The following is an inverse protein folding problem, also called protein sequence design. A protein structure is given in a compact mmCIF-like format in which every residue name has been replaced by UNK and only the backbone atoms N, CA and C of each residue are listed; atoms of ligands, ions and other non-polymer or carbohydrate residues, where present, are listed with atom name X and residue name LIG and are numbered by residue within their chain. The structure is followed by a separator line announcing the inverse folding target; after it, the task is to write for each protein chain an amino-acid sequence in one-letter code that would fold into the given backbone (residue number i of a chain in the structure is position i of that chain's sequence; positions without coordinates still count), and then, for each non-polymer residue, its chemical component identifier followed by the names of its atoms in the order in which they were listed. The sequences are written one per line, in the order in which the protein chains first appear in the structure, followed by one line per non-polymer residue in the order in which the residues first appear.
data_IF_773813329589
#
_entry.id   IF_773813329589
#
_cell.length_a   1.000
_cell.length_b   1.000
_cell.length_c   1.000
_cell.angle_alpha   90.00
_cell.angle_beta   90.00
_cell.angle_gamma   90.00
#
_symmetry.space_group_name_H-M   'P 1'
#
loop_
_entity.id
_entity.type
_entity.pdbx_description
1 polymer ?
#
# COMPACT_ATOMS: atom_id res chain seq x y z
N UNK A 1 -6.45 10.76 19.20
CA UNK A 1 -5.52 10.88 18.38
C UNK A 1 -4.23 10.14 18.67
N UNK A 2 -4.40 9.38 17.50
CA UNK A 2 -2.98 8.55 17.34
C UNK A 2 -2.05 9.31 17.21
N UNK A 3 -1.41 9.76 17.25
CA UNK A 3 -0.03 10.78 16.96
C UNK A 3 1.41 9.76 16.26
N UNK A 4 1.36 9.68 14.98
CA UNK A 4 1.93 8.73 13.98
C UNK A 4 3.46 9.41 13.40
N UNK A 5 3.82 10.53 13.70
CA UNK A 5 5.14 11.26 12.99
C UNK A 5 5.82 11.79 14.25
N UNK A 6 7.33 11.29 13.62
CA UNK A 6 8.21 12.08 14.82
C UNK A 6 8.41 13.13 14.75
N UNK A 7 8.25 13.98 15.95
CA UNK A 7 8.89 15.56 16.22
C UNK A 7 9.04 16.23 15.09
N UNK A 8 7.74 16.89 14.48
CA UNK A 8 7.76 18.12 14.23
C UNK A 8 6.51 18.27 14.88
N UNK A 9 6.85 19.28 15.62
CA UNK A 9 6.16 20.26 17.38
C UNK A 9 4.87 21.05 16.79
N UNK A 10 4.73 21.48 15.22
CA UNK A 10 3.80 22.70 15.16
C UNK A 10 3.03 21.55 13.46
N UNK A 11 1.61 21.36 13.95
CA UNK A 11 1.16 20.71 12.26
C UNK A 11 1.20 21.40 11.51
N UNK A 12 1.08 21.25 10.36
CA UNK A 12 0.96 22.30 9.16
C UNK A 12 -0.51 22.56 9.02
N UNK A 13 -1.04 23.71 8.82
CA UNK A 13 -2.05 24.09 8.70
C UNK A 13 -2.64 25.45 8.17
N UNK A 14 -3.42 26.27 7.89
CA UNK A 14 -4.08 27.35 7.12
C UNK A 14 -2.80 28.68 7.41
N UNK A 15 -2.75 28.52 8.48
CA UNK A 15 -1.14 29.46 9.07
C UNK A 15 -0.44 29.43 8.34
N UNK A 16 0.07 28.38 8.56
CA UNK A 16 1.39 27.64 7.79
C UNK A 16 1.74 28.40 5.38
N UNK A 17 0.08 27.78 5.27
CA UNK A 17 -0.20 27.98 4.00
C UNK A 17 0.08 29.85 3.65
N UNK A 18 -0.85 30.74 4.05
CA UNK A 18 -1.03 32.01 4.22
C UNK A 18 0.16 32.86 4.29
N UNK A 19 1.26 32.09 5.25
CA UNK A 19 2.75 32.84 5.68
C UNK A 19 3.25 32.18 4.35
N UNK A 20 3.06 31.36 2.99
CA UNK A 20 3.53 31.63 1.96
C UNK A 20 4.27 29.59 1.73
N UNK A 21 3.95 28.75 3.04
CA UNK A 21 4.16 27.55 3.13
C UNK A 21 3.73 26.97 1.76
N UNK A 22 3.79 26.74 0.44
CA UNK A 22 3.25 26.21 -0.23
C UNK A 22 3.66 25.00 -0.91
N UNK A 23 3.43 23.56 -1.03
CA UNK A 23 4.01 22.57 -1.74
C UNK A 23 4.32 22.84 -2.76
N UNK A 24 4.17 23.01 -4.42
CA UNK A 24 4.12 23.52 -5.28
C UNK A 24 5.55 24.07 -4.87
N UNK A 25 6.12 25.13 -4.58
CA UNK A 25 7.61 25.57 -4.55
C UNK A 25 8.49 24.84 -4.11
N UNK A 26 8.55 23.90 -3.12
CA UNK A 26 9.14 22.59 -2.99
C UNK A 26 9.54 21.66 -4.20
N UNK A 27 8.55 21.61 -4.86
CA UNK A 27 8.68 20.65 -6.48
C UNK A 27 9.70 20.66 -7.04
N UNK A 28 10.17 19.49 -7.28
CA UNK A 28 11.72 19.21 -8.61
C UNK A 28 11.24 18.51 -9.24
N UNK A 29 12.14 17.93 -10.24
CA UNK A 29 12.01 17.07 -11.45
C UNK A 29 11.35 15.62 -11.09
N UNK A 30 12.13 15.41 -9.83
CA UNK A 30 11.65 14.20 -9.45
C UNK A 30 10.83 14.27 -8.30
N UNK A 31 10.25 15.35 -7.94
CA UNK A 31 8.97 15.15 -6.90
C UNK A 31 7.52 14.40 -7.45
N UNK A 32 7.93 13.30 -7.66
CA UNK A 32 7.00 12.08 -8.00
C UNK A 32 6.95 11.44 -7.33
N UNK A 33 5.86 10.40 -7.55
CA UNK A 33 5.45 8.68 -6.55
C UNK A 33 5.52 7.66 -8.15
N UNK A 34 6.28 7.00 -7.50
CA UNK A 34 6.39 5.81 -8.15
C UNK A 34 5.78 4.51 -7.37
N UNK A 35 5.70 3.17 -7.80
CA UNK A 35 5.34 2.25 -7.32
C UNK A 35 5.93 0.98 -7.90
N UNK A 36 6.78 0.58 -7.45
CA UNK A 36 7.40 -0.97 -8.28
C UNK A 36 6.07 -2.07 -7.61
N UNK A 37 5.43 -2.23 -8.95
CA UNK A 37 4.66 -3.78 -8.92
C UNK A 37 4.76 -4.94 -9.50
N UNK A 38 4.19 -5.95 -8.64
CA UNK A 38 4.71 -7.30 -8.79
C UNK A 38 4.23 -8.40 -8.11
N UNK A 39 4.26 -9.80 -8.78
CA UNK A 39 4.54 -10.87 -8.31
C UNK A 39 4.73 -11.00 -6.75
N UNK A 40 4.96 -11.60 -5.94
CA UNK A 40 5.25 -11.84 -4.52
C UNK A 40 6.73 -11.99 -4.65
N UNK A 41 7.32 -12.61 -4.96
CA UNK A 41 8.64 -13.35 -5.07
C UNK A 41 9.16 -12.24 -6.74
N UNK A 42 9.06 -11.61 -7.15
CA UNK A 42 9.51 -10.69 -8.31
C UNK A 42 11.01 -10.20 -8.08
N UNK A 43 11.82 -9.73 -6.81
CA UNK A 43 12.60 -8.80 -6.13
C UNK A 43 12.29 -7.10 -6.89
N UNK A 44 10.84 -7.14 -6.62
CA UNK A 44 10.29 -5.60 -6.24
C UNK A 44 11.06 -4.34 -5.38
N UNK A 45 11.25 -5.09 -4.25
CA UNK A 45 12.10 -4.44 -3.14
C UNK A 45 13.12 -4.04 -3.15
N UNK A 46 14.14 -5.18 -4.22
CA UNK A 46 15.91 -4.41 -4.51
C UNK A 46 15.12 -3.66 -5.64
N UNK A 47 14.77 -3.83 -6.56
CA UNK A 47 14.54 -2.60 -7.22
C UNK A 47 14.17 -1.45 -7.50
N UNK A 48 13.19 -1.20 -6.36
CA UNK A 48 12.66 0.14 -5.30
C UNK A 48 13.46 0.48 -4.94
N UNK A 49 14.21 -0.13 -3.93
CA UNK A 49 15.92 0.82 -3.47
C UNK A 49 16.50 1.12 -4.15
N UNK A 50 16.93 0.68 -5.17
CA UNK A 50 18.09 1.13 -6.36
C UNK A 50 17.74 2.12 -6.91
N UNK A 51 16.38 2.24 -7.78
CA UNK A 51 15.83 3.10 -8.26
C UNK A 51 15.84 4.20 -7.27
N UNK A 52 15.11 4.28 -5.87
CA UNK A 52 15.12 5.10 -5.14
C UNK A 52 16.95 6.25 -4.38
N UNK A 53 17.66 5.04 -4.32
CA UNK A 53 19.10 5.24 -3.55
C UNK A 53 19.82 6.29 -5.32
N UNK A 54 19.30 6.08 -6.44
CA UNK A 54 20.01 6.48 -7.74
C UNK A 54 19.09 7.65 -8.28
N UNK A 55 17.91 8.05 -7.83
CA UNK A 55 17.33 8.67 -8.29
C UNK A 55 17.32 10.51 -6.78
N UNK A 56 17.94 9.82 -6.27
CA UNK A 56 18.30 10.50 -4.61
C UNK A 56 16.46 10.65 -3.74
N UNK A 57 15.74 9.76 -4.43
CA UNK A 57 13.86 9.71 -3.64
C UNK A 57 13.75 8.57 -2.34
N UNK A 58 12.91 9.07 -1.62
CA UNK A 58 12.73 8.02 -0.27
C UNK A 58 12.10 6.66 -1.06
N UNK A 59 12.98 5.67 -0.55
CA UNK A 59 12.12 4.74 -0.57
C UNK A 59 11.14 3.80 0.77
N UNK A 60 10.36 3.66 0.20
CA UNK A 60 9.29 2.73 1.69
C UNK A 60 8.87 1.12 1.51
N UNK A 61 9.59 0.44 2.23
CA UNK A 61 9.43 -0.91 1.86
C UNK A 61 7.87 -1.43 1.97
N UNK A 62 7.78 -2.47 1.72
CA UNK A 62 6.41 -3.27 1.46
C UNK A 62 5.65 -2.94 2.86
N UNK A 63 4.50 -2.32 2.98
CA UNK A 63 3.39 -2.75 4.37
C UNK A 63 3.18 -3.93 4.60
N UNK A 64 3.62 -4.39 5.74
CA UNK A 64 3.50 -5.66 6.52
C UNK A 64 2.62 -5.38 7.32
N UNK A 65 1.55 -6.33 8.21
CA UNK A 65 0.95 -6.13 9.75
C UNK A 65 1.07 -5.10 10.60
N UNK A 66 2.51 -5.08 10.84
CA UNK A 66 3.04 -4.46 11.56
C UNK A 66 3.49 -3.02 11.40
N UNK A 67 2.95 -2.75 10.41
CA UNK A 67 3.20 -1.49 9.72
C UNK A 67 3.06 -0.03 10.77
N UNK A 68 1.99 -0.29 11.24
CA UNK A 68 1.65 0.54 12.22
C UNK A 68 1.71 0.86 13.37
N UNK A 69 2.38 -0.66 14.12
CA UNK A 69 3.34 -0.34 15.12
C UNK A 69 4.48 0.00 15.56
N UNK A 70 5.13 0.08 13.73
CA UNK A 70 6.55 1.12 13.68
C UNK A 70 6.68 2.05 13.71
N UNK A 71 5.20 3.34 13.27
CA UNK A 71 4.83 4.49 13.21
C UNK A 71 4.33 4.89 14.45
N UNK A 72 3.74 4.26 15.24
CA UNK A 72 3.01 4.39 16.23
C UNK A 72 4.18 4.20 18.16
N UNK A 73 4.00 4.74 18.73
CA UNK A 73 4.77 4.86 20.06
C UNK A 73 6.23 4.74 20.10
N UNK A 74 6.77 3.54 20.68
CA UNK A 74 7.73 2.94 21.20
C UNK A 74 8.16 1.85 19.77
N UNK A 75 7.76 1.90 18.76
CA UNK A 75 7.76 1.34 17.47
C UNK A 75 8.05 -0.43 17.91
N UNK A 76 7.86 -1.03 18.99
CA UNK A 76 7.65 -2.37 19.26
C UNK A 76 6.65 -3.10 18.53
N UNK A 77 6.68 -4.42 17.71
CA UNK A 77 5.79 -4.86 17.15
C UNK A 77 4.80 -5.54 18.36
N UNK A 78 3.66 -5.33 18.12
CA UNK A 78 2.47 -5.46 19.43
C UNK A 78 1.91 -7.19 18.81
N UNK A 79 1.19 -7.56 19.84
CA UNK A 79 1.01 -8.88 19.97
C UNK A 79 -0.40 -8.80 18.57
N UNK A 80 -0.40 -10.43 17.99
CA UNK A 80 -1.50 -10.85 16.79
C UNK A 80 -2.93 -9.83 17.34
N UNK A 81 -3.25 -10.42 18.79
CA UNK A 81 -4.35 -9.57 18.95
C UNK A 81 -4.99 -8.18 18.98
N UNK A 82 -3.81 -7.55 18.85
CA UNK A 82 -4.08 -5.86 19.20
C UNK A 82 -3.98 -5.66 17.43
N UNK A 83 -3.34 -6.35 16.55
CA UNK A 83 -3.15 -6.45 15.22
C UNK A 83 -4.01 -6.92 14.42
N UNK A 84 -5.16 -7.10 14.56
CA UNK A 84 -7.00 -7.21 13.57
C UNK A 84 -6.62 -8.72 13.68
N UNK A 85 -6.06 -9.52 14.62
CA UNK A 85 -5.94 -11.08 14.67
C UNK A 85 -5.57 -11.48 13.27
N UNK A 86 -4.45 -10.38 12.55
CA UNK A 86 -4.16 -11.08 11.59
C UNK A 86 -3.16 -11.84 12.14
N UNK A 87 -3.08 -12.96 10.71
CA UNK A 87 -1.64 -14.23 10.94
C UNK A 87 -1.45 -14.46 9.06
N UNK A 88 -0.41 -14.18 8.86
CA UNK A 88 0.05 -14.40 7.32
C UNK A 88 0.41 -16.03 7.07
N UNK A 89 1.21 -16.74 8.39
CA UNK A 89 1.27 -18.17 8.43
C UNK A 89 -0.10 -19.07 7.77
N UNK A 90 -0.91 -18.73 9.34
CA UNK A 90 -2.28 -18.95 8.97
C UNK A 90 -3.38 -18.89 7.54
N UNK A 91 -3.09 -17.81 7.17
CA UNK A 91 -3.56 -17.30 5.69
C UNK A 91 -2.97 -18.89 4.73
N UNK A 92 -1.59 -18.68 4.72
CA UNK A 92 -0.55 -19.76 4.32
C UNK A 92 -1.38 -21.09 4.37
N UNK A 93 -1.10 -21.73 5.42
CA UNK A 93 -1.47 -22.80 5.78
C UNK A 93 -3.19 -23.27 5.56
N UNK A 94 -4.23 -22.56 5.92
CA UNK A 94 -5.37 -22.86 6.16
C UNK A 94 -6.30 -21.64 5.43
N UNK A 95 -6.22 -21.10 4.09
CA UNK A 95 -7.07 -20.07 3.32
C UNK A 95 -8.06 -20.55 3.73
N UNK A 96 -9.19 -21.08 3.49
CA UNK A 96 -10.38 -21.53 3.57
C UNK A 96 -10.78 -21.61 4.61
N UNK A 97 -10.48 -21.57 5.94
CA UNK A 97 -10.83 -21.32 7.56
C UNK A 97 -12.29 -20.50 7.84
N UNK A 98 -13.22 -21.17 8.52
CA UNK A 98 -14.71 -20.74 8.37
C UNK A 98 -14.83 -19.54 9.31
N UNK A 99 -13.03 -19.22 10.07
CA UNK A 99 -12.34 -17.95 11.05
C UNK A 99 -12.36 -16.18 10.25
N UNK A 100 -13.06 -16.64 8.58
CA UNK A 100 -12.72 -15.58 8.13
C UNK A 100 -11.63 -15.01 7.96
N UNK A 101 -10.36 -15.39 8.40
CA UNK A 101 -9.25 -14.50 8.92
C UNK A 101 -8.39 -14.00 7.32
N UNK A 102 -8.93 -14.69 6.30
CA UNK A 102 -8.32 -14.43 5.23
C UNK A 102 -8.56 -13.00 4.62
N UNK A 103 -9.80 -13.21 4.80
CA UNK A 103 -10.61 -11.81 4.60
C UNK A 103 -9.76 -10.49 5.44
N UNK A 104 -9.88 -10.86 7.07
CA UNK A 104 -9.23 -9.93 8.19
C UNK A 104 -8.33 -9.20 7.67
N UNK A 105 -7.21 -10.42 6.92
CA UNK A 105 -5.88 -10.02 6.73
C UNK A 105 -5.69 -8.98 5.49
N UNK A 106 -6.56 -9.46 4.90
CA UNK A 106 -6.67 -8.41 3.50
C UNK A 106 -6.86 -6.75 3.85
N UNK A 107 -8.42 -6.79 4.54
CA UNK A 107 -8.71 -5.53 4.88
C UNK A 107 -7.74 -4.96 5.26
N UNK A 108 -7.21 -5.67 6.82
CA UNK A 108 -6.02 -5.09 7.36
C UNK A 108 -4.68 -4.03 6.64
N UNK A 109 -3.94 -5.83 5.84
CA UNK A 109 -2.98 -4.56 5.13
C UNK A 109 -3.71 -3.79 4.08
N UNK A 110 -4.62 -3.98 3.77
CA UNK A 110 -4.88 -2.48 2.67
C UNK A 110 -5.04 -1.13 3.44
N UNK A 111 -5.47 -1.30 4.98
CA UNK A 111 -5.64 -0.20 5.57
C UNK A 111 -4.54 0.34 5.81
N UNK A 112 -3.37 -0.55 6.00
CA UNK A 112 -1.74 -0.22 6.28
C UNK A 112 -1.46 0.07 4.77
N UNK A 113 -1.49 -0.35 3.83
CA UNK A 113 -1.00 0.40 2.65
C UNK A 113 -1.74 2.10 2.19
N UNK A 114 -2.58 1.85 2.76
CA UNK A 114 -3.13 3.41 2.41
C UNK A 114 -2.77 4.10 3.23
N UNK A 115 -2.60 4.03 5.04
CA UNK A 115 -1.73 4.49 5.57
C UNK A 115 0.12 4.84 4.93
N UNK A 116 0.53 3.94 4.72
CA UNK A 116 1.75 3.85 4.09
C UNK A 116 1.91 5.33 2.84
N UNK A 117 0.50 4.93 1.98
CA UNK A 117 0.40 5.75 1.04
C UNK A 117 0.14 7.40 0.93
N UNK A 118 -0.33 7.74 2.40
CA UNK A 118 -0.60 8.92 2.81
C UNK A 118 0.62 9.84 3.39
N UNK A 119 1.46 8.51 4.20
CA UNK A 119 2.47 8.80 4.74
C UNK A 119 4.02 8.99 3.32
N UNK A 120 4.05 8.76 2.34
CA UNK A 120 4.78 8.51 1.15
C UNK A 120 3.70 10.37 0.51
N UNK A 121 2.86 10.38 0.87
CA UNK A 121 2.33 11.55 0.12
C UNK A 121 2.38 12.90 0.84
N UNK A 122 2.18 12.61 2.36
CA UNK A 122 2.71 13.69 3.19
C UNK A 122 4.53 13.76 3.43
N UNK A 123 5.22 13.31 2.98
CA UNK A 123 6.30 13.26 2.85
C UNK A 123 7.19 13.91 1.45
N UNK A 124 6.29 13.71 0.34
CA UNK A 124 6.19 14.41 -0.75
C UNK A 124 5.80 15.78 -0.56
N UNK A 125 4.89 15.88 0.01
CA UNK A 125 4.19 17.52 0.25
C UNK A 125 5.01 18.11 1.37
N UNK A 126 5.49 18.09 1.93
CA UNK A 126 6.25 18.34 3.16
C UNK A 126 7.86 18.68 2.57
N UNK A 127 8.62 17.81 1.96
CA UNK A 127 9.88 17.69 1.71
C UNK A 127 10.16 18.26 0.11
N UNK A 128 8.93 17.65 -0.96
CA UNK A 128 9.46 17.98 -2.25
C UNK A 128 10.38 16.96 -2.85
N UNK A 129 10.85 15.81 -1.63
CA UNK A 129 11.51 14.91 -2.22
C UNK A 129 10.34 13.47 -3.10
N UNK A 130 10.85 13.30 -3.94
CA UNK A 130 10.03 11.97 -4.60
C UNK A 130 9.94 10.79 -3.66
N UNK A 131 8.81 9.40 -3.85
CA UNK A 131 9.03 8.32 -3.20
C UNK A 131 8.81 7.20 -4.12
N UNK A 132 9.58 6.55 -3.75
CA UNK A 132 9.28 4.98 -4.25
C UNK A 132 8.65 4.03 -3.39
N UNK A 133 7.76 3.66 -3.27
CA UNK A 133 6.88 2.38 -2.66
C UNK A 133 6.86 0.94 -3.63
N UNK A 134 7.20 0.26 -2.52
CA UNK A 134 6.60 -1.56 -2.56
C UNK A 134 5.31 -1.60 -2.87
N UNK A 135 4.20 -1.84 -4.46
CA UNK A 135 2.95 -1.68 -4.26
C UNK A 135 2.39 -0.60 -3.70
N UNK A 136 1.27 -0.24 -4.08
CA UNK A 136 0.36 0.81 -3.53
C UNK A 136 -1.50 0.24 -3.26
N UNK A 137 -2.19 1.19 -2.68
CA UNK A 137 -3.47 0.67 -2.71
C UNK A 137 -3.96 0.43 -3.85
N UNK A 138 -3.59 0.99 -4.68
CA UNK A 138 -4.28 0.50 -5.79
C UNK A 138 -4.60 -0.43 -6.29
N UNK A 139 -3.11 -1.33 -6.58
CA UNK A 139 -2.79 -2.44 -6.98
C UNK A 139 -3.11 -4.17 -6.16
N UNK A 140 -3.75 -3.65 -4.51
CA UNK A 140 -4.24 -4.37 -3.40
C UNK A 140 -5.52 -5.61 -4.27
N UNK A 141 -6.31 -4.91 -4.77
CA UNK A 141 -7.32 -5.19 -5.45
C UNK A 141 -7.13 -7.16 -5.70
N UNK A 142 -6.14 -6.96 -6.86
CA UNK A 142 -5.30 -7.94 -7.40
C UNK A 142 -5.20 -9.38 -6.70
N UNK A 143 -4.80 -9.24 -5.21
CA UNK A 143 -4.85 -10.28 -4.18
C UNK A 143 -5.90 -10.82 -4.09
N UNK A 144 -6.99 -9.89 -3.75
CA UNK A 144 -8.81 -9.57 -3.40
C UNK A 144 -9.42 -11.14 -4.49
N UNK A 145 -9.54 -10.33 -5.64
CA UNK A 145 -9.52 -11.38 -6.90
C UNK A 145 -9.46 -12.36 -6.99
N UNK A 146 -8.05 -12.71 -6.76
CA UNK A 146 -7.36 -14.52 -6.67
C UNK A 146 -7.50 -14.89 -5.49
N UNK A 147 -8.16 -14.21 -4.15
CA UNK A 147 -8.77 -15.20 -3.33
C UNK A 147 -9.85 -15.61 -3.55
N UNK A 148 -11.09 -14.55 -4.27
CA UNK A 148 -11.90 -15.44 -4.32
C UNK A 148 -12.13 -16.22 -5.53
N UNK A 149 -11.45 -15.83 -6.72
CA UNK A 149 -11.21 -17.07 -7.67
C UNK A 149 -10.79 -18.56 -7.57
N UNK A 150 -9.95 -18.69 -5.94
CA UNK A 150 -9.64 -19.91 -5.48
C UNK A 150 -10.72 -20.11 -4.25
N UNK A 151 -11.59 -19.45 -4.34
CA UNK A 151 -12.52 -19.56 -2.98
C UNK A 151 -12.07 -19.32 -1.37
N UNK A 152 -10.98 -18.48 -1.81
CA UNK A 152 -10.39 -17.98 0.23
C UNK A 152 -11.52 -17.46 1.00
N UNK A 153 -12.95 -16.67 -0.03
CA UNK A 153 -13.26 -15.49 0.51
C UNK A 153 -14.76 -15.74 -0.25
N UNK A 154 -15.43 -14.84 0.81
CA UNK A 154 -17.26 -14.68 -0.20
C UNK A 154 -17.17 -14.14 -0.97
N UNK A 155 -18.01 -13.70 -1.38
CA UNK A 155 -18.45 -12.88 -2.08
C UNK A 155 -18.78 -11.91 -1.57
N UNK A 156 -19.74 -11.52 -0.52
CA UNK A 156 -19.79 -10.38 0.53
C UNK A 156 -18.71 -9.68 0.71
N UNK A 157 -17.74 -10.40 0.55
CA UNK A 157 -16.52 -9.19 1.42
C UNK A 157 -15.88 -8.67 0.27
N UNK A 158 -16.39 -9.11 -1.26
CA UNK A 158 -15.85 -8.01 -2.15
C UNK A 158 -16.57 -6.99 -2.30
N UNK A 159 -18.11 -7.19 -1.97
CA UNK A 159 -18.56 -5.81 -2.28
C UNK A 159 -18.09 -5.14 -1.03
N UNK A 160 -18.06 -6.10 -0.05
CA UNK A 160 -17.51 -4.64 1.34
C UNK A 160 -16.10 -4.04 0.66
N UNK A 161 -15.01 -4.90 0.59
CA UNK A 161 -13.93 -4.17 -0.21
C UNK A 161 -13.96 -3.18 -1.27
N UNK A 162 -14.53 -3.45 -2.43
CA UNK A 162 -14.80 -2.74 -3.07
C UNK A 162 -15.43 -1.17 -2.69
N UNK A 163 -16.71 -1.20 -1.86
CA UNK A 163 -17.10 0.14 -0.82
C UNK A 163 -16.14 1.09 -0.63
N UNK A 164 -15.18 -0.08 0.20
CA UNK A 164 -14.54 0.90 0.97
C UNK A 164 -13.02 0.70 0.25
N UNK A 165 -12.58 0.39 -0.83
CA UNK A 165 -12.04 1.09 -2.26
C UNK A 165 -12.04 2.17 -2.83
N UNK A 166 -13.58 1.94 -3.11
CA UNK A 166 -13.63 3.61 -3.97
C UNK A 166 -13.97 4.87 -2.92
N UNK A 167 -14.20 4.40 -1.47
CA UNK A 167 -14.17 5.86 -0.64
C UNK A 167 -12.60 6.00 -0.05
N UNK A 168 -11.99 4.98 0.32
CA UNK A 168 -10.75 5.49 0.72
C UNK A 168 -9.60 6.14 -0.58
N UNK A 169 -9.78 5.59 -1.79
CA UNK A 169 -8.95 5.82 -2.77
C UNK A 169 -9.39 6.87 -3.23
N UNK A 170 -10.95 7.68 -3.57
CA UNK A 170 -10.96 8.57 -4.69
C UNK A 170 -10.14 10.10 -3.97
N UNK A 171 -9.60 10.33 -2.13
CA UNK A 171 -9.46 11.20 -1.89
C UNK A 171 -7.56 11.35 -2.08
N UNK A 172 -7.34 10.27 -3.14
CA UNK A 172 -6.34 9.72 -2.88
C UNK A 172 -5.53 10.26 -4.65
N UNK A 173 -4.42 10.98 -4.65
CA UNK A 173 -4.15 10.86 -5.85
C UNK A 173 -3.12 9.89 -6.56
N UNK A 174 -3.38 9.22 -7.65
CA UNK A 174 -2.42 8.29 -7.99
C UNK A 174 -0.87 8.29 -8.37
N UNK A 175 -0.41 7.19 -8.03
CA UNK A 175 0.90 7.55 -8.05
C UNK A 175 1.51 7.68 -10.07
N UNK A 176 2.40 8.70 -10.06
CA UNK A 176 3.10 8.86 -11.28
C UNK A 176 3.70 7.91 -12.35
N UNK A 177 4.30 6.78 -11.47
CA UNK A 177 4.87 5.67 -12.26
C UNK A 177 4.33 4.42 -11.81
N UNK A 178 3.96 3.29 -12.67
CA UNK A 178 4.27 2.25 -12.36
C UNK A 178 5.16 1.16 -12.96
N UNK A 179 5.86 0.50 -12.31
CA UNK A 179 6.75 -0.16 -12.69
C UNK A 179 6.30 -1.71 -12.04
N UNK A 180 6.17 -2.26 -13.71
CA UNK A 180 5.47 -3.74 -13.32
C UNK A 180 6.71 -4.90 -13.46
N UNK A 181 6.93 -5.37 -12.87
CA UNK A 181 8.00 -6.37 -13.02
C UNK A 181 6.76 -8.12 -13.66
N UNK A 182 7.36 -7.96 -14.98
CA UNK A 182 6.32 -9.70 -15.26
C UNK A 182 7.60 -10.72 -14.94
N UNK A 183 7.09 -11.80 -14.56
CA UNK A 183 7.59 -12.83 -14.10
C UNK A 183 6.81 -14.10 -14.13
N UNK A 184 7.50 -15.00 -14.81
CA UNK A 184 6.17 -16.18 -14.92
C UNK A 184 5.82 -17.10 -13.62
N UNK A 185 4.59 -17.42 -13.10
CA UNK A 185 3.89 -17.80 -11.96
C UNK A 185 5.83 -19.12 -11.53
N UNK A 186 5.98 -19.97 -12.87
CA UNK A 186 7.21 -21.13 -12.15
C UNK A 186 8.13 -21.09 -12.05
N UNK A 187 8.40 -19.64 -12.43
CA UNK A 187 9.80 -18.63 -11.94
C UNK A 187 9.53 -17.98 -10.50
N UNK A 188 8.54 -17.52 -10.27
CA UNK A 188 7.86 -16.99 -9.16
C UNK A 188 7.79 -18.11 -8.47
N UNK A 189 7.57 -19.04 -8.24
CA UNK A 189 7.26 -20.56 -7.45
C UNK A 189 8.27 -21.03 -7.38
N UNK A 190 9.73 -21.01 -8.27
CA UNK A 190 10.66 -21.62 -7.57
C UNK A 190 11.40 -20.68 -6.88
N UNK A 191 11.28 -19.38 -7.09
CA UNK A 191 12.16 -17.95 -5.80
C UNK A 191 11.55 -18.77 -4.70
N UNK A 192 9.93 -18.45 -4.72
CA UNK A 192 9.70 -19.06 -3.32
C UNK A 192 9.77 -20.10 -2.54
N UNK A 193 10.16 -21.39 -3.05
CA UNK A 193 10.65 -22.24 -2.59
C UNK A 193 12.22 -22.67 -2.14
N UNK A 194 12.88 -21.51 -2.99
CA UNK A 194 13.99 -21.32 -2.78
C UNK A 194 14.27 -20.53 -1.71
N UNK A 195 13.88 -19.06 -1.57
CA UNK A 195 14.02 -18.21 -0.64
C UNK A 195 13.14 -17.56 0.48
N UNK A 196 11.23 -18.14 0.18
CA UNK A 196 10.25 -17.88 0.67
C UNK A 196 10.45 -18.60 2.07
N UNK A 197 10.13 -17.76 3.10
CA UNK A 197 9.53 -18.71 4.21
C UNK A 197 8.57 -19.73 4.51
N UNK A 198 8.94 -20.78 5.20
CA UNK A 198 8.28 -21.75 5.20
C UNK A 198 6.65 -22.26 5.12
N UNK A 199 6.33 -20.96 5.79
CA UNK A 199 4.17 -20.89 4.82
C UNK A 199 4.63 -20.43 3.23
N UNK A 200 5.09 -19.29 3.33
CA UNK A 200 4.54 -18.91 1.79
C UNK A 200 5.11 -20.18 0.60
N UNK A 201 5.86 -21.05 1.22
CA UNK A 201 6.10 -22.27 0.41
C UNK A 201 4.88 -23.05 0.27
N UNK A 202 3.86 -22.77 0.74
CA UNK A 202 2.60 -23.58 0.63
C UNK A 202 1.32 -22.86 -0.45
N UNK A 203 2.08 -21.73 -1.17
CA UNK A 203 1.47 -20.43 -1.97
C UNK A 203 0.86 -21.93 -3.01
N UNK A 204 -0.48 -21.76 -3.73
CA UNK A 204 -1.33 -22.65 -5.05
C UNK A 204 -0.55 -21.90 -6.18
N UNK A 205 0.02 -22.65 -7.02
CA UNK A 205 0.36 -22.27 -8.11
C UNK A 205 -0.96 -21.22 -8.83
N UNK A 206 -1.86 -22.25 -8.61
CA UNK A 206 -3.54 -21.57 -9.24
C UNK A 206 -3.58 -20.24 -8.81
N UNK A 207 -2.73 -19.87 -7.59
CA UNK A 207 -3.32 -18.56 -6.79
C UNK A 207 -1.77 -17.30 -7.79
N UNK A 208 -0.91 -17.88 -7.44
CA UNK A 208 0.26 -17.21 -7.96
C UNK A 208 -0.67 -16.32 -9.65
N UNK A 209 -1.21 -17.75 -10.16
CA UNK A 209 -1.28 -17.83 -11.68
C UNK A 209 -2.50 -16.46 -11.80
N UNK A 210 -3.58 -16.49 -11.10
CA UNK A 210 -4.81 -15.49 -10.35
C UNK A 210 -4.15 -13.92 -10.27
N UNK A 211 -3.31 -14.26 -9.51
CA UNK A 211 -2.71 -12.86 -9.41
C UNK A 211 -1.85 -12.31 -10.24
N UNK A 212 -1.31 -12.99 -11.08
CA UNK A 212 -0.73 -12.22 -12.54
C UNK A 212 -2.04 -11.63 -13.31
N UNK A 213 -3.05 -13.12 -14.03
CA UNK A 213 -4.02 -12.28 -14.11
C UNK A 213 -4.72 -11.53 -14.35
N UNK A 214 -4.67 -11.27 -12.85
CA UNK A 214 -5.59 -9.38 -12.55
C UNK A 214 -4.63 -8.73 -12.31
N UNK A 215 -3.43 -8.63 -12.18
CA UNK A 215 -2.55 -7.36 -12.55
C UNK A 215 -2.55 -7.11 -14.21
N UNK A 216 -2.41 -8.20 -15.19
CA UNK A 216 -2.44 -8.09 -16.46
C UNK A 216 -3.87 -7.65 -17.17
N UNK A 217 -4.90 -7.72 -16.28
CA UNK A 217 -6.05 -7.96 -17.49
C UNK A 217 -7.16 -6.76 -16.83
N UNK A 218 -6.73 -6.31 -15.72
CA UNK A 218 -7.62 -5.35 -14.74
C UNK A 218 -6.71 -4.30 -14.58
N UNK A 219 -5.60 -4.41 -13.37
CA UNK A 219 -4.73 -3.36 -12.83
C UNK A 219 -4.25 -2.46 -13.82
N UNK A 220 -3.06 -3.27 -14.59
CA UNK A 220 -2.58 -2.45 -16.01
C UNK A 220 -3.42 -1.92 -16.88
N UNK A 221 -4.49 -2.26 -17.38
CA UNK A 221 -5.55 -1.51 -18.00
C UNK A 221 -5.86 0.10 -17.58
N UNK A 222 -6.21 -0.17 -16.20
CA UNK A 222 -6.55 0.66 -15.61
C UNK A 222 -5.83 1.67 -14.72
N UNK A 223 -4.63 1.35 -14.64
CA UNK A 223 -4.00 2.71 -14.13
C UNK A 223 -3.09 3.36 -14.97
N UNK A 224 -2.93 2.52 -16.39
CA UNK A 224 -2.68 3.11 -17.02
C UNK A 224 -3.40 4.39 -18.07
N UNK A 225 -4.25 4.70 -17.89
CA UNK A 225 -5.38 6.16 -18.11
C UNK A 225 -4.80 6.73 -16.82
N UNK A 226 -4.79 7.27 -15.93
CA UNK A 226 -3.78 7.97 -15.13
C UNK A 226 -2.29 8.05 -14.77
N UNK A 227 -1.62 6.66 -15.00
CA UNK A 227 -0.51 6.67 -14.61
C UNK A 227 0.70 6.36 -15.58
N UNK A 228 1.96 6.29 -15.81
CA UNK A 228 2.70 5.91 -16.71
C UNK A 228 2.65 4.47 -16.25
N UNK A 229 3.35 3.83 -17.37
CA UNK A 229 3.12 1.99 -17.37
C UNK A 229 4.96 1.79 -17.73
N UNK A 230 5.72 1.17 -17.28
CA UNK A 230 6.55 0.29 -17.48
C UNK A 230 6.77 -0.86 -17.22
N UNK A 231 6.96 -1.79 -18.18
CA UNK A 231 6.74 -2.84 -17.90
C UNK A 231 8.13 -3.80 -18.24
N UNK A 232 8.18 -4.55 -17.33
CA UNK A 232 9.84 -5.17 -17.64
C UNK A 232 9.75 -6.35 -16.93
N UNK A 233 10.59 -6.95 -18.22
CA UNK A 233 10.74 -8.86 -17.63
C UNK A 233 11.72 -9.08 -16.65
N UNK A 234 12.09 -9.62 -16.07
CA UNK A 234 12.54 -9.52 -14.59
C UNK A 234 13.69 -9.81 -14.90
N UNK A 235 14.42 -10.42 -15.77
CA UNK A 235 15.93 -10.81 -16.67
C UNK A 235 16.19 -9.05 -16.89
N UNK A 236 15.28 -8.21 -17.34
CA UNK A 236 15.48 -6.69 -17.62
C UNK A 236 15.81 -5.77 -16.59
N UNK A 237 14.71 -6.03 -16.00
CA UNK A 237 14.12 -5.35 -14.38
C UNK A 237 15.77 -5.82 -13.52
N UNK A 238 16.64 -6.46 -13.46
CA UNK A 238 18.13 -6.53 -12.85
C UNK A 238 19.04 -5.34 -13.60
N UNK A 239 19.11 -4.66 -14.48
CA UNK A 239 19.60 -3.62 -15.08
C UNK A 239 18.70 -2.49 -14.75
N UNK A 240 19.32 -1.78 -13.18
CA UNK A 240 19.11 -0.66 -13.00
C UNK A 240 19.22 0.04 -13.91
N UNK A 241 19.99 0.77 -14.54
CA UNK A 241 20.70 1.74 -15.23
C UNK A 241 19.37 2.04 -16.79
N UNK A 242 19.19 1.04 -17.02
CA UNK A 242 18.02 1.01 -18.10
C UNK A 242 16.46 1.29 -17.78
N UNK A 243 16.35 0.99 -16.41
CA UNK A 243 15.23 1.46 -16.23
C UNK A 243 14.76 2.81 -15.92
N UNK A 244 16.20 3.51 -15.31
CA UNK A 244 16.52 4.54 -14.94
C UNK A 244 16.64 5.23 -15.90
N UNK A 245 17.08 5.14 -17.43
CA UNK A 245 16.84 6.09 -18.57
C UNK A 245 15.79 5.59 -19.12
N UNK A 246 14.77 4.43 -19.08
CA UNK A 246 13.46 4.60 -19.67
C UNK A 246 12.51 5.99 -18.83
N UNK A 247 13.24 5.87 -17.65
CA UNK A 247 12.29 6.76 -16.51
C UNK A 247 12.21 8.46 -16.90
N UNK A 248 13.88 8.82 -17.43
CA UNK A 248 14.28 10.04 -17.75
C UNK A 248 13.80 10.15 -19.10
N UNK A 249 13.61 9.33 -20.22
CA UNK A 249 12.87 9.85 -21.61
C UNK A 249 10.98 9.56 -21.15
N UNK A 250 10.52 9.75 -19.89
CA UNK A 250 9.02 9.80 -20.30
C UNK A 250 8.74 11.02 -19.67
N UNK A 251 7.53 11.60 -20.42
CA UNK A 251 6.86 12.39 -20.34
C UNK A 251 5.56 12.27 -19.69
N UNK A 252 5.48 13.40 -18.19
CA UNK A 252 4.61 12.92 -17.27
C UNK A 252 3.42 13.75 -17.32
N UNK A 253 2.39 13.07 -18.66
CA UNK A 253 1.29 14.24 -19.23
C UNK A 253 0.36 13.79 -18.79
N UNK A 254 -0.07 12.61 -17.97
CA UNK A 254 -1.17 12.08 -17.29
C UNK A 254 -1.34 13.06 -15.90
N UNK A 255 -2.82 12.70 -16.02
CA UNK A 255 -3.69 13.41 -15.03
C UNK A 255 -4.21 12.18 -13.86
N UNK A 256 -4.39 13.04 -12.53
CA UNK A 256 -4.70 14.06 -12.04
C UNK A 256 -3.73 15.41 -11.43
N UNK A 257 -2.63 14.77 -11.68
CA UNK A 257 -1.49 15.62 -10.61
C UNK A 257 -1.28 17.03 -11.94
N UNK A 258 -1.55 17.33 -13.01
CA UNK A 258 -1.60 17.90 -13.67
C UNK A 258 -1.73 19.02 -13.23
N UNK A 259 -3.35 18.87 -12.85
CA UNK A 259 -4.73 19.48 -12.67
C UNK A 259 -4.58 20.29 -11.40
N UNK A 260 -3.57 19.79 -10.61
CA UNK A 260 -3.46 20.14 -9.00
C UNK A 260 -3.14 21.64 -9.21
N UNK A 261 -3.18 22.51 -8.28
CA UNK A 261 -2.88 23.78 -7.88
C UNK A 261 -2.58 23.86 -6.22
N UNK A 262 -2.00 24.92 -5.91
CA UNK A 262 -1.67 25.12 -4.27
C UNK A 262 -2.79 24.90 -3.56
N UNK A 263 -4.06 25.08 -3.66
CA UNK A 263 -5.28 24.76 -2.65
C UNK A 263 -5.78 23.66 -2.52
N UNK A 264 -5.37 22.68 -3.90
CA UNK A 264 -5.41 21.39 -4.31
C UNK A 264 -4.95 20.53 -3.12
N UNK A 265 -3.40 21.00 -3.33
CA UNK A 265 -1.87 20.10 -2.37
C UNK A 265 -2.28 20.95 -1.25
N UNK A 266 -2.90 21.79 -1.00
CA UNK A 266 -2.90 22.05 0.48
C UNK A 266 -3.78 21.43 1.16
N UNK A 267 -4.94 21.06 0.57
CA UNK A 267 -6.37 20.39 1.38
C UNK A 267 -5.55 18.46 1.13
N UNK A 268 -5.39 18.14 -0.02
CA UNK A 268 -4.80 17.40 0.20
C UNK A 268 -3.59 17.09 1.39
N UNK A 269 -2.41 17.65 1.90
CA UNK A 269 -1.84 17.91 2.66
C UNK A 269 -2.08 17.95 4.12
N UNK A 270 -3.27 18.39 4.34
CA UNK A 270 -4.10 18.36 5.51
C UNK A 270 -5.02 17.05 5.60
N UNK A 271 -5.77 16.18 4.60
CA UNK A 271 -6.03 15.09 4.01
C UNK A 271 -4.81 14.12 4.66
N UNK A 272 -4.02 14.02 4.50
CA UNK A 272 -2.66 13.19 4.41
C UNK A 272 -2.17 12.79 5.71
N UNK A 273 -2.26 14.13 6.45
CA UNK A 273 -1.64 14.43 7.75
C UNK A 273 -2.44 13.93 8.64
N UNK A 274 -4.10 13.97 8.37
CA UNK A 274 -4.93 13.55 9.65
C UNK A 274 -5.20 11.80 9.26
N UNK A 275 -3.84 11.10 10.12
CA UNK A 275 -4.13 9.64 9.51
C UNK A 275 -5.39 8.82 10.59
N UNK A 276 -5.83 9.55 11.59
CA UNK A 276 -7.27 9.34 12.14
C UNK A 276 -8.40 9.29 10.66
N UNK A 277 -8.51 10.34 9.69
CA UNK A 277 -8.96 10.85 8.86
C UNK A 277 -8.82 9.96 7.69
N UNK A 278 -7.74 9.62 7.42
CA UNK A 278 -7.43 9.12 6.18
C UNK A 278 -7.95 7.33 6.72
N UNK A 279 -7.85 7.02 7.85
CA UNK A 279 -8.18 5.14 7.89
C UNK A 279 -9.71 5.09 7.92
N UNK A 280 -10.56 6.40 8.80
CA UNK A 280 -11.82 6.44 8.86
C UNK A 280 -12.46 5.62 7.71
N UNK A 281 -12.38 5.92 5.93
CA UNK A 281 -13.21 4.79 5.04
C UNK A 281 -12.49 3.58 5.11
N UNK A 282 -11.40 3.24 5.73
CA UNK A 282 -11.12 2.02 5.54
C UNK A 282 -12.40 0.99 6.81
N UNK A 283 -12.86 1.79 7.90
CA UNK A 283 -13.64 1.22 8.63
C UNK A 283 -15.28 1.86 8.71
N UNK A 284 -15.65 1.22 7.30
CA UNK A 284 -17.39 1.73 7.41
C UNK A 284 -18.12 0.55 7.91
N UNK A 285 -19.34 1.44 8.57
CA UNK A 285 -20.25 0.29 9.25
C UNK A 285 -20.66 -0.58 8.26
N UNK A 286 -20.28 -1.93 7.75
CA UNK A 286 -21.09 -2.37 7.14
C UNK A 286 -20.58 -4.04 7.88
N UNK A 287 -21.60 -4.24 8.22
CA UNK A 287 -21.48 -5.46 9.15
C UNK A 287 -20.81 -6.54 8.58
N UNK A 288 -19.60 -7.46 8.40
CA UNK A 288 -20.11 -8.84 7.91
C UNK A 288 -19.08 -9.57 8.76
N UNK A 289 -19.42 -10.95 8.78
CA UNK A 289 -18.80 -11.87 9.94
C UNK A 289 -17.16 -12.28 9.95
N UNK A 290 -16.51 -11.63 8.79
CA UNK A 290 -15.56 -12.06 8.48
C UNK A 290 -14.54 -10.60 9.39
N UNK A 291 -14.76 -9.62 9.74
CA UNK A 291 -14.45 -8.89 10.04
C UNK A 291 -15.03 -8.21 11.37
N UNK A 292 -16.57 -8.23 11.66
CA UNK A 292 -17.25 -7.74 12.70
C UNK A 292 -16.67 -8.82 14.08
N UNK A 293 -16.08 -7.45 15.05
CA UNK A 293 -15.95 -7.84 16.45
C UNK A 293 -17.13 -7.86 17.37
N UNK A 294 -17.40 -8.78 18.48
CA UNK A 294 -18.33 -8.21 19.14
C UNK A 294 -17.99 -7.23 20.50
N UNK A 295 -19.18 -6.48 20.42
CA UNK A 295 -18.79 -5.45 21.31
C UNK A 295 -17.95 -5.73 22.58
N UNK A 296 -18.58 -6.79 23.37
CA UNK A 296 -17.52 -7.50 24.87
C UNK A 296 -15.75 -7.99 24.75
N UNK A 297 -16.16 -8.37 23.29
CA UNK A 297 -14.19 -8.74 22.97
C UNK A 297 -13.91 -7.24 22.70
N UNK A 298 -14.33 -6.48 22.15
CA UNK A 298 -13.81 -5.01 21.55
C UNK A 298 -13.63 -4.46 23.10
N UNK A 299 -14.69 -4.25 23.62
CA UNK A 299 -14.48 -3.23 24.63
C UNK A 299 -13.14 -4.50 25.81
N UNK A 300 -13.31 -5.82 25.94
CA UNK A 300 -11.61 -5.98 26.17
C UNK A 300 -10.76 -5.70 25.88
N UNK A 301 -10.33 -6.33 24.60
CA UNK A 301 -9.08 -5.85 23.41
C UNK A 301 -8.64 -4.19 24.35
N UNK A 302 -10.07 -3.58 23.82
CA UNK A 302 -9.44 -1.99 23.97
C UNK A 302 -8.81 -1.78 25.38
N UNK A 303 -9.34 -1.95 26.47
CA UNK A 303 -8.46 -1.87 27.81
C UNK A 303 -7.36 -2.89 28.14
N UNK A 304 -7.21 -4.08 27.54
CA UNK A 304 -6.08 -4.53 27.29
C UNK A 304 -4.63 -3.51 26.59
N UNK A 305 -5.31 -3.42 25.34
CA UNK A 305 -4.35 -2.12 24.41
C UNK A 305 -3.86 -1.22 24.97
N UNK A 306 -4.81 -0.33 25.99
CA UNK A 306 -4.74 0.57 26.90
C UNK A 306 -3.57 0.00 28.36
N UNK A 307 -3.30 -0.69 28.59
CA UNK A 307 -2.81 -1.70 29.28
C UNK A 307 -1.30 -1.37 28.93
N UNK A 308 -1.14 -1.65 27.84
CA UNK A 308 0.39 -1.73 27.31
C UNK A 308 1.21 -0.51 27.28
N UNK A 309 2.37 -0.99 27.64
CA UNK A 309 3.11 0.68 27.50
C UNK A 309 4.05 1.21 26.14
N UNK A 310 4.00 2.50 26.30
CA UNK A 310 4.37 2.68 24.67
C UNK A 310 3.49 3.25 24.42
#
# INVERSE_FOLDING_TARGET
RIHTSPEQSLQYGWLAYMLGEKASKKFREYSKVFTVEGNLSCGKGKLAQQIAEKLGMKYFPEADIHYQDRLSGDGKLLAEKFNGFCNLEKFYTDPRSSDGHSYRLQSWIFGSRVLQYADALEHLLSTGQGVVLERSPYSDFVFLDAMVKQGYVHKRCIDHYKEVKEISISDLLPPHLVIYIDMPVPEVQKRIQEKGKPYEKKVSPSYLQSIEDAYKRTFLPEISENSEVLQYKATVAEDVEKVIEDIEFLKFDKGPWLEQDDVSLHHLRLYVQDKDGVLDPVTIPRFIPEITIGGTEYDRLYYEYRSVSG
#
